data_IF_031897382894
#
_entry.id   IF_031897382894
#
_cell.length_a   1.000
_cell.length_b   1.000
_cell.length_c   1.000
_cell.angle_alpha   90.00
_cell.angle_beta   90.00
_cell.angle_gamma   90.00
#
_symmetry.space_group_name_H-M   'P 1'
#
loop_
_entity.id
_entity.type
_entity.pdbx_description
1 polymer ?
#
# COMPACT_ATOMS: atom_id res chain seq x y z
N UNK A 1 -5.11 20.28 6.39
CA UNK A 1 -5.70 19.56 7.58
C UNK A 1 -4.61 18.01 8.01
N UNK A 2 -4.34 18.31 9.13
CA UNK A 2 -3.67 16.98 9.37
C UNK A 2 -4.09 15.75 9.36
N UNK A 3 -5.44 15.95 9.52
CA UNK A 3 -6.74 15.04 9.62
C UNK A 3 -7.04 13.73 8.91
N UNK A 4 -6.54 14.60 7.49
CA UNK A 4 -6.65 13.41 6.10
C UNK A 4 -5.79 12.22 6.51
N UNK A 5 -4.46 12.72 6.84
CA UNK A 5 -3.77 11.26 7.55
C UNK A 5 -3.80 10.71 8.79
N UNK A 6 -4.01 11.23 9.68
CA UNK A 6 -4.38 10.90 10.74
C UNK A 6 -5.78 9.82 10.75
N UNK A 7 -6.80 10.23 9.82
CA UNK A 7 -7.81 9.14 9.35
C UNK A 7 -7.64 7.78 9.15
N UNK A 8 -6.58 7.63 7.97
CA UNK A 8 -6.00 6.80 7.26
C UNK A 8 -5.26 6.15 8.67
N UNK A 9 -4.34 7.03 9.29
CA UNK A 9 -3.95 5.90 10.49
C UNK A 9 -5.19 5.14 11.65
N UNK A 10 -6.12 5.91 11.74
CA UNK A 10 -7.08 5.52 12.63
C UNK A 10 -8.11 4.78 12.27
N UNK A 11 -8.13 3.66 10.81
CA UNK A 11 -8.43 3.25 9.91
C UNK A 11 -7.66 1.81 10.13
N UNK A 12 -6.37 1.88 10.82
CA UNK A 12 -5.47 0.61 10.82
C UNK A 12 -4.59 0.49 9.63
N UNK A 13 -4.27 1.84 9.38
CA UNK A 13 -3.30 1.60 8.08
C UNK A 13 -2.40 2.33 8.56
N UNK A 14 -1.33 1.36 8.64
CA UNK A 14 0.05 1.97 8.80
C UNK A 14 1.25 2.73 8.11
N UNK A 15 0.52 4.21 8.45
CA UNK A 15 1.21 5.15 7.22
C UNK A 15 2.46 5.90 8.13
N UNK A 16 3.34 5.96 7.62
CA UNK A 16 4.58 6.67 8.16
C UNK A 16 3.92 8.03 8.14
N UNK A 17 4.91 8.93 9.29
CA UNK A 17 4.35 10.39 9.04
C UNK A 17 5.37 11.15 7.79
N UNK A 18 4.64 12.30 7.73
CA UNK A 18 5.44 12.88 6.48
C UNK A 18 7.18 13.03 6.87
N UNK A 19 7.03 13.23 8.21
CA UNK A 19 8.69 13.58 9.01
C UNK A 19 9.27 12.20 8.22
N UNK A 20 8.67 11.36 9.10
CA UNK A 20 9.44 9.90 8.38
C UNK A 20 9.70 9.55 7.13
N UNK A 21 8.80 10.08 6.36
CA UNK A 21 9.08 9.46 4.76
C UNK A 21 9.91 10.34 4.14
N UNK A 22 10.35 11.88 4.64
CA UNK A 22 10.87 12.76 4.22
C UNK A 22 12.76 12.12 4.23
N UNK A 23 12.75 11.17 5.31
CA UNK A 23 14.31 11.05 5.12
C UNK A 23 14.73 10.04 4.75
N UNK A 24 13.87 9.32 3.96
CA UNK A 24 13.79 8.38 2.57
C UNK A 24 14.51 8.87 1.45
N UNK A 25 14.91 8.37 0.57
CA UNK A 25 15.11 9.04 -0.10
C UNK A 25 13.54 8.80 -1.21
N UNK A 26 13.76 9.95 -2.31
CA UNK A 26 12.50 10.14 -3.13
C UNK A 26 11.85 8.59 -3.95
N UNK A 27 12.73 7.77 -4.35
CA UNK A 27 12.45 6.40 -5.00
C UNK A 27 12.04 5.46 -3.79
N UNK A 28 12.93 5.56 -2.76
CA UNK A 28 11.97 4.75 -1.13
C UNK A 28 10.80 5.25 -0.71
N UNK A 29 10.66 6.44 -0.88
CA UNK A 29 9.51 7.36 -0.36
C UNK A 29 8.25 6.32 -1.38
N UNK A 30 8.39 6.61 -2.78
CA UNK A 30 7.44 5.84 -3.66
C UNK A 30 7.09 4.29 -3.42
N UNK A 31 8.52 3.65 -3.21
CA UNK A 31 8.28 2.28 -2.80
C UNK A 31 7.77 2.32 -1.62
N UNK A 32 7.74 2.67 -0.69
CA UNK A 32 6.84 2.80 0.65
C UNK A 32 5.29 3.31 0.18
N UNK A 33 5.16 4.12 0.01
CA UNK A 33 3.59 4.57 -0.53
C UNK A 33 2.90 3.46 -1.74
N UNK A 34 3.96 3.07 -2.59
CA UNK A 34 3.22 1.80 -3.40
C UNK A 34 2.57 0.82 -2.29
N UNK A 35 3.71 0.25 -1.43
CA UNK A 35 3.12 -1.10 -0.50
C UNK A 35 1.95 -0.36 0.39
N UNK A 36 1.58 0.74 1.17
CA UNK A 36 0.68 0.76 1.61
C UNK A 36 -0.70 0.93 0.41
N UNK A 37 -0.32 1.71 -0.89
CA UNK A 37 -1.64 1.90 -1.99
C UNK A 37 -2.46 0.20 -2.12
N UNK A 38 -0.99 -0.84 -2.39
CA UNK A 38 -1.68 -1.82 -2.42
C UNK A 38 -2.02 -2.41 -1.47
N UNK A 39 -1.91 -2.19 -0.20
CA UNK A 39 -2.48 -2.54 1.09
C UNK A 39 -4.07 -2.32 1.84
N UNK A 40 -4.09 -0.75 0.70
CA UNK A 40 -5.25 -0.14 0.69
C UNK A 40 -6.12 -1.03 -0.29
N UNK A 41 -5.19 -1.04 -1.86
CA UNK A 41 -6.48 -2.06 -2.75
C UNK A 41 -6.99 -3.37 -1.83
N UNK A 42 -5.91 -4.17 -1.36
CA UNK A 42 -6.20 -5.35 -0.55
C UNK A 42 -7.65 -5.30 0.21
N UNK A 43 -7.22 -4.06 0.60
CA UNK A 43 -8.81 -4.19 1.44
C UNK A 43 -10.01 -3.51 1.27
N UNK A 44 -10.02 -2.72 -0.25
CA UNK A 44 -11.12 -2.85 -0.80
C UNK A 44 -11.17 -3.54 -1.47
N UNK A 45 -10.80 -4.75 -2.07
CA UNK A 45 -11.14 -5.67 -3.06
C UNK A 45 -11.90 -6.64 -1.95
N UNK A 46 -11.28 -6.69 -1.08
CA UNK A 46 -12.10 -7.90 0.18
C UNK A 46 -13.71 -7.31 0.35
N UNK A 47 -13.45 -5.92 0.48
CA UNK A 47 -14.70 -5.40 1.29
C UNK A 47 -15.55 -5.53 -0.69
N UNK A 48 -15.10 -5.10 -1.19
CA UNK A 48 -16.22 -4.58 -2.75
C UNK A 48 -16.70 -6.57 -2.93
N UNK A 49 -15.56 -7.65 -2.63
CA UNK A 49 -15.78 -8.66 -3.03
C UNK A 49 -17.03 -8.84 -2.16
N UNK A 50 -16.75 -9.10 -1.04
CA UNK A 50 -18.38 -9.50 0.13
C UNK A 50 -19.64 -8.19 0.13
N UNK A 51 -19.18 -7.32 -0.49
CA UNK A 51 -20.59 -6.50 -0.66
C UNK A 51 -21.00 -6.62 -2.28
N UNK A 52 -20.32 -7.66 -3.42
CA UNK A 52 -20.64 -7.34 -4.00
C UNK A 52 -22.11 -7.97 -4.23
N UNK A 53 -22.92 -7.46 -5.80
CA UNK A 53 -24.59 -7.90 -6.02
C UNK A 53 -24.63 -8.87 -7.41
N UNK A 54 -23.41 -8.75 -7.99
CA UNK A 54 -23.52 -9.08 -9.26
C UNK A 54 -21.96 -10.04 -10.07
N UNK A 55 -22.15 -10.96 -10.55
CA UNK A 55 -20.69 -11.54 -10.67
C UNK A 55 -19.93 -10.70 -11.54
N UNK A 56 -19.99 -9.71 -12.32
CA UNK A 56 -18.68 -8.47 -12.66
C UNK A 56 -18.11 -8.03 -11.66
N UNK A 57 -18.78 -7.23 -10.56
CA UNK A 57 -18.22 -7.03 -9.20
C UNK A 57 -16.90 -8.27 -8.76
N UNK A 58 -17.61 -9.46 -8.70
CA UNK A 58 -16.65 -10.90 -8.50
C UNK A 58 -15.24 -10.61 -9.30
N UNK A 59 -15.31 -10.33 -10.56
CA UNK A 59 -14.42 -10.33 -11.58
C UNK A 59 -13.38 -9.00 -11.08
N UNK A 60 -14.36 -7.59 -11.20
CA UNK A 60 -13.20 -7.03 -10.89
C UNK A 60 -12.38 -6.84 -9.49
N UNK A 61 -13.14 -7.12 -8.59
CA UNK A 61 -12.06 -7.20 -7.30
C UNK A 61 -11.36 -8.33 -7.39
N UNK A 62 -11.89 -9.29 -7.86
CA UNK A 62 -10.64 -10.77 -7.95
C UNK A 62 -9.39 -10.20 -9.10
N UNK A 63 -9.69 -9.73 -10.24
CA UNK A 63 -8.12 -8.52 -10.90
C UNK A 63 -7.68 -7.82 -9.21
N UNK A 64 -8.35 -6.78 -8.93
CA UNK A 64 -7.85 -6.31 -8.19
C UNK A 64 -6.87 -6.65 -6.65
N UNK A 65 -7.23 -7.81 -6.04
CA UNK A 65 -6.73 -8.60 -5.30
C UNK A 65 -5.71 -8.93 -5.57
N UNK A 66 -5.27 -9.49 -7.28
CA UNK A 66 -4.59 -10.61 -7.53
C UNK A 66 -3.11 -9.55 -8.02
N UNK A 67 -3.86 -8.09 -8.83
CA UNK A 67 -2.81 -7.21 -8.66
C UNK A 67 -2.50 -6.32 -7.56
N UNK A 68 -2.93 -6.16 -6.43
CA UNK A 68 -2.58 -6.01 -5.17
C UNK A 68 -1.75 -6.24 -4.75
N UNK A 69 -1.53 -7.65 -4.89
CA UNK A 69 -0.92 -8.74 -3.72
C UNK A 69 0.52 -8.96 -4.84
N UNK A 70 0.40 -8.84 -6.10
CA UNK A 70 1.87 -9.08 -7.25
C UNK A 70 2.09 -7.50 -7.09
N UNK A 71 1.54 -6.11 -6.47
CA UNK A 71 2.47 -4.99 -6.83
C UNK A 71 3.17 -5.00 -5.78
N UNK A 72 2.36 -5.44 -4.22
CA UNK A 72 2.91 -5.74 -2.78
C UNK A 72 4.35 -6.01 -3.29
N UNK A 73 4.37 -7.50 -3.24
CA UNK A 73 5.77 -8.58 -3.64
C UNK A 73 6.85 -7.76 -4.29
N UNK A 74 6.57 -7.51 -5.24
CA UNK A 74 7.48 -6.38 -6.14
C UNK A 74 7.86 -5.02 -5.43
N UNK A 75 7.19 -4.65 -4.50
CA UNK A 75 7.50 -3.10 -4.04
C UNK A 75 8.39 -3.76 -2.37
N UNK A 76 8.01 -4.51 -2.36
CA UNK A 76 8.31 -5.13 -1.14
C UNK A 76 10.00 -5.89 -1.28
N UNK A 77 9.96 -6.54 -2.02
CA UNK A 77 11.21 -6.54 -2.50
C UNK A 77 12.46 -6.21 -2.96
N UNK A 78 11.68 -4.65 -3.24
CA UNK A 78 12.50 -3.75 -4.14
C UNK A 78 13.13 -3.05 -2.43
N UNK A 79 11.95 -2.63 -1.94
CA UNK A 79 12.85 -2.45 -0.53
C UNK A 79 13.71 -3.01 0.06
N UNK A 80 13.52 -4.77 0.15
CA UNK A 80 14.54 -5.15 0.68
C UNK A 80 15.91 -4.83 0.17
N UNK A 81 15.88 -4.68 -1.48
CA UNK A 81 17.17 -4.90 -1.58
C UNK A 81 17.60 -3.34 -1.57
N UNK A 82 17.16 -2.10 -1.67
CA UNK A 82 17.65 -0.65 -0.84
C UNK A 82 17.74 -1.48 0.66
N UNK A 83 17.46 -1.73 1.24
CA UNK A 83 17.80 -1.92 3.09
C UNK A 83 19.01 -2.56 2.60
N UNK A 84 19.44 -3.79 1.78
CA UNK A 84 20.81 -4.23 1.60
C UNK A 84 22.14 -3.13 1.31
N UNK A 85 21.14 -2.60 0.39
CA UNK A 85 22.19 -1.26 -0.44
C UNK A 85 22.64 -0.04 0.58
N UNK A 86 22.30 -0.25 1.86
CA UNK A 86 21.94 0.98 2.37
C UNK A 86 21.55 1.87 2.66
N UNK A 87 20.81 1.84 1.38
CA UNK A 87 19.90 3.20 1.21
C UNK A 87 18.83 3.83 2.00
N UNK A 88 18.19 2.36 2.46
CA UNK A 88 16.93 2.64 3.26
C UNK A 88 17.21 3.56 4.83
N UNK A 89 16.84 4.33 4.86
CA UNK A 89 16.81 4.56 6.56
C UNK A 89 15.43 5.03 7.23
N UNK A 90 15.42 3.96 8.43
CA UNK A 90 14.35 4.31 9.28
C UNK A 90 14.37 5.16 10.41
#
# INVERSE_FOLDING_TARGET
MSTARNRLADQGINIKTDRELKQLKPCDQNIQQTIEIANQMIALAEKGDADREDSGCGVLYGVMLDSAYRIRALAEKEKREHIKKGWWKE
#
